data_IF_397883866018
#
_entry.id   IF_397883866018
#
_cell.length_a   1.000
_cell.length_b   1.000
_cell.length_c   1.000
_cell.angle_alpha   90.00
_cell.angle_beta   90.00
_cell.angle_gamma   90.00
#
_symmetry.space_group_name_H-M   'P 1'
#
loop_
_entity.id
_entity.type
_entity.pdbx_description
1 polymer ?
#
# COMPACT_ATOMS: atom_id res chain seq x y z
N UNK A 1 19.23 14.07 7.61
CA UNK A 1 18.28 13.39 7.59
C UNK A 1 17.24 13.33 7.74
N UNK A 2 16.56 13.59 6.15
CA UNK A 2 15.14 13.90 6.24
C UNK A 2 15.15 13.37 5.34
N UNK A 3 13.98 11.87 5.29
CA UNK A 3 13.66 11.53 4.37
C UNK A 3 12.35 10.73 4.78
N UNK A 4 11.54 10.71 3.38
CA UNK A 4 10.22 10.15 2.98
C UNK A 4 8.69 11.29 3.11
N UNK A 5 8.92 12.28 3.75
CA UNK A 5 7.28 13.11 3.74
C UNK A 5 7.50 13.99 2.82
N UNK A 6 8.61 14.48 1.93
CA UNK A 6 9.15 15.59 1.13
C UNK A 6 8.88 15.64 -0.10
N UNK A 7 8.18 14.18 -0.82
CA UNK A 7 7.98 14.13 -2.22
C UNK A 7 6.60 14.49 -2.74
N UNK A 8 5.75 14.32 -1.48
CA UNK A 8 4.35 15.32 -1.63
C UNK A 8 4.11 16.40 -1.59
N UNK A 9 4.93 17.63 -2.05
CA UNK A 9 4.82 18.70 -2.37
C UNK A 9 3.60 19.00 -3.50
N UNK A 10 2.32 18.91 -3.24
CA UNK A 10 1.55 19.89 -3.99
C UNK A 10 2.06 20.22 -5.10
N UNK A 11 1.94 19.28 -6.12
CA UNK A 11 2.57 19.94 -7.42
C UNK A 11 0.82 20.89 -7.74
N UNK A 12 1.38 22.39 -7.85
CA UNK A 12 0.66 23.58 -8.17
C UNK A 12 0.39 23.16 -9.91
N UNK A 13 -0.69 23.00 -9.96
CA UNK A 13 -1.08 22.11 -11.71
C UNK A 13 -1.30 23.98 -12.24
N UNK A 14 -1.08 24.93 -12.00
CA UNK A 14 -0.86 25.84 -13.12
C UNK A 14 0.36 26.60 -13.47
N UNK A 15 1.18 25.09 -13.28
CA UNK A 15 2.87 25.64 -13.97
C UNK A 15 3.75 24.62 -14.81
N UNK A 16 2.78 24.18 -15.69
CA UNK A 16 2.96 23.11 -16.67
C UNK A 16 3.82 24.21 -18.14
N UNK A 17 4.87 24.99 -17.75
CA UNK A 17 5.94 25.30 -18.63
C UNK A 17 7.49 25.15 -18.20
N UNK A 18 7.76 24.18 -19.11
CA UNK A 18 9.00 23.86 -19.12
C UNK A 18 10.34 24.17 -18.07
N UNK A 19 10.24 23.45 -17.22
CA UNK A 19 11.36 23.32 -16.30
C UNK A 19 12.02 22.08 -16.42
N UNK A 20 13.33 22.86 -16.24
CA UNK A 20 14.31 21.46 -16.60
C UNK A 20 14.90 20.86 -15.54
N UNK A 21 14.09 19.59 -15.30
CA UNK A 21 14.07 18.26 -13.86
C UNK A 21 15.22 18.24 -13.55
N UNK A 22 15.94 18.72 -13.03
CA UNK A 22 16.99 18.63 -11.64
C UNK A 22 15.93 17.75 -10.63
N UNK A 23 15.69 16.67 -11.20
CA UNK A 23 14.66 15.79 -10.15
C UNK A 23 15.88 15.20 -9.11
N UNK A 24 15.97 15.91 -7.88
CA UNK A 24 16.64 15.47 -6.70
C UNK A 24 15.75 14.15 -5.88
N UNK A 25 15.63 13.35 -7.02
CA UNK A 25 15.02 12.01 -6.69
C UNK A 25 16.08 11.35 -5.53
N UNK A 26 15.77 11.36 -4.35
CA UNK A 26 16.71 9.64 -3.92
C UNK A 26 17.17 8.86 -4.75
N UNK A 27 17.94 8.45 -4.80
CA UNK A 27 18.90 7.31 -5.58
C UNK A 27 18.20 5.85 -4.87
N UNK A 28 16.98 5.36 -5.12
CA UNK A 28 16.54 4.26 -4.96
C UNK A 28 17.69 2.83 -4.41
N UNK A 29 17.37 2.40 -3.16
CA UNK A 29 18.89 1.58 -2.34
C UNK A 29 18.97 0.42 -3.57
N UNK A 30 20.20 0.10 -3.57
CA UNK A 30 20.38 -1.06 -4.37
C UNK A 30 19.88 -2.26 -3.31
N UNK A 31 19.25 -3.17 -4.38
CA UNK A 31 19.11 -4.50 -3.33
C UNK A 31 19.69 -4.73 -2.76
N UNK A 32 21.09 -4.73 -3.24
CA UNK A 32 22.54 -5.85 -2.40
C UNK A 32 22.41 -4.58 -1.03
N UNK A 33 22.11 -3.72 -0.44
CA UNK A 33 22.10 -2.75 0.29
C UNK A 33 20.69 -3.27 1.26
N UNK A 34 19.33 -4.13 0.72
CA UNK A 34 18.86 -4.22 1.83
C UNK A 34 18.84 -5.49 2.35
N UNK A 35 19.30 -5.83 3.53
CA UNK A 35 19.10 -7.14 4.12
C UNK A 35 18.01 -7.97 3.71
N UNK A 36 18.10 -9.05 3.54
CA UNK A 36 16.68 -9.91 3.43
C UNK A 36 15.67 -10.02 4.40
N UNK A 37 16.11 -9.95 5.97
CA UNK A 37 15.98 -9.90 6.95
C UNK A 37 14.71 -8.64 7.15
N UNK A 38 15.45 -7.77 6.25
CA UNK A 38 14.78 -6.29 7.08
C UNK A 38 13.19 -6.21 6.52
N UNK A 39 12.25 -6.49 5.57
CA UNK A 39 11.45 -6.47 5.42
C UNK A 39 10.33 -7.28 6.44
N UNK A 40 10.90 -8.28 6.95
CA UNK A 40 9.82 -9.41 7.81
C UNK A 40 10.34 -8.76 9.42
N UNK A 41 11.69 -8.13 9.39
CA UNK A 41 11.82 -7.42 10.97
C UNK A 41 10.75 -6.27 10.91
N UNK A 42 10.51 -5.44 9.83
CA UNK A 42 9.88 -4.86 9.80
C UNK A 42 8.31 -5.24 10.10
N UNK A 43 7.25 -5.84 9.29
CA UNK A 43 6.40 -6.27 9.54
C UNK A 43 6.15 -6.76 10.86
N UNK A 44 7.11 -7.74 10.76
CA UNK A 44 7.47 -8.40 12.63
C UNK A 44 6.95 -7.67 13.67
N UNK A 45 7.59 -6.59 13.72
CA UNK A 45 8.07 -5.69 14.94
C UNK A 45 6.77 -5.15 15.31
N UNK A 46 5.42 -4.99 14.19
CA UNK A 46 4.27 -4.23 14.62
C UNK A 46 3.34 -4.94 15.77
N UNK A 47 2.90 -4.02 16.38
CA UNK A 47 1.87 -4.64 17.92
C UNK A 47 1.13 -6.09 17.60
N UNK A 48 0.67 -7.08 17.71
CA UNK A 48 -0.29 -7.70 17.54
C UNK A 48 0.30 -8.87 16.40
N UNK A 49 1.25 -9.05 15.65
CA UNK A 49 1.81 -10.10 14.84
C UNK A 49 2.82 -11.03 15.38
N UNK A 50 2.45 -11.77 16.91
CA UNK A 50 3.29 -12.79 17.62
C UNK A 50 2.13 -14.04 16.82
N UNK A 51 0.96 -13.66 16.23
CA UNK A 51 0.20 -14.79 15.73
C UNK A 51 1.02 -15.81 14.01
N UNK A 52 1.48 -17.02 14.50
CA UNK A 52 1.69 -17.70 13.97
C UNK A 52 1.64 -17.93 12.53
N UNK A 53 0.14 -17.60 12.08
CA UNK A 53 -0.39 -17.72 10.69
C UNK A 53 -0.21 -16.26 10.11
N UNK A 54 -0.28 -15.10 11.05
CA UNK A 54 0.41 -14.04 10.09
C UNK A 54 1.97 -13.90 10.05
N UNK A 55 2.47 -14.51 11.08
CA UNK A 55 4.61 -14.84 10.88
C UNK A 55 4.91 -15.70 9.91
N UNK A 56 3.59 -16.75 9.12
CA UNK A 56 3.97 -17.71 8.58
C UNK A 56 3.51 -16.72 7.23
N UNK A 57 2.56 -15.81 6.92
CA UNK A 57 2.17 -14.96 5.79
C UNK A 57 3.54 -13.85 5.34
N UNK A 58 4.39 -13.66 6.43
CA UNK A 58 5.12 -12.48 6.84
C UNK A 58 6.31 -13.30 5.78
N UNK A 59 6.51 -14.36 6.36
CA UNK A 59 7.86 -15.20 5.54
C UNK A 59 7.48 -15.27 4.26
N UNK A 60 6.10 -15.49 3.30
CA UNK A 60 5.87 -15.82 2.95
C UNK A 60 6.31 -14.69 1.36
N UNK A 61 5.52 -13.34 1.79
CA UNK A 61 5.50 -12.09 1.56
C UNK A 61 7.13 -11.90 1.09
N UNK A 62 7.83 -12.12 2.14
CA UNK A 62 9.02 -11.43 1.93
C UNK A 62 9.90 -12.66 1.65
N UNK A 63 9.98 -13.61 1.18
CA UNK A 63 10.45 -14.52 0.50
C UNK A 63 10.38 -14.08 -1.10
N UNK A 64 8.79 -13.74 -1.49
CA UNK A 64 8.43 -13.38 -2.33
C UNK A 64 9.24 -12.08 -3.09
N UNK A 65 9.45 -10.90 -2.22
CA UNK A 65 9.97 -10.04 -2.43
C UNK A 65 11.16 -9.72 -2.84
N UNK A 66 12.09 -11.04 -2.16
CA UNK A 66 13.45 -11.16 -2.71
C UNK A 66 13.63 -11.84 -3.56
N UNK A 67 12.65 -11.99 -4.22
CA UNK A 67 12.82 -13.13 -5.35
C UNK A 67 12.25 -11.87 -6.53
N UNK A 68 11.72 -10.87 -6.07
CA UNK A 68 11.01 -10.30 -6.96
C UNK A 68 11.98 -8.62 -7.19
N UNK A 69 12.59 -8.79 -6.07
CA UNK A 69 13.86 -7.40 -6.25
C UNK A 69 14.87 -8.33 -7.42
N UNK A 70 15.08 -9.59 -7.01
CA UNK A 70 16.46 -10.08 -8.31
C UNK A 70 15.84 -10.01 -9.94
N UNK A 71 14.65 -10.23 -9.68
CA UNK A 71 13.39 -10.16 -11.13
C UNK A 71 14.04 -8.58 -11.50
N UNK A 72 13.26 -7.81 -10.83
CA UNK A 72 13.57 -6.29 -11.28
C UNK A 72 14.64 -5.98 -11.73
N UNK A 73 15.79 -6.13 -10.90
CA UNK A 73 17.28 -5.91 -11.71
C UNK A 73 17.56 -6.97 -13.15
N UNK A 74 17.09 -7.95 -13.26
CA UNK A 74 17.15 -8.28 -14.59
C UNK A 74 16.58 -7.97 -15.50
N UNK A 75 15.39 -7.51 -15.56
CA UNK A 75 14.25 -6.66 -16.44
C UNK A 75 14.77 -5.54 -16.72
N UNK A 76 15.46 -5.01 -15.74
CA UNK A 76 16.05 -3.73 -15.83
C UNK A 76 17.74 -3.89 -16.61
N UNK A 77 18.26 -4.69 -16.57
CA UNK A 77 19.39 -4.94 -17.00
C UNK A 77 19.43 -5.42 -18.59
N UNK A 78 18.29 -6.24 -19.02
CA UNK A 78 17.50 -6.64 -20.01
C UNK A 78 17.56 -5.43 -20.80
N UNK A 79 16.26 -4.26 -20.32
CA UNK A 79 15.75 -2.99 -20.88
C UNK A 79 17.12 -2.22 -21.24
N UNK A 80 17.84 -2.04 -20.64
CA UNK A 80 18.93 -1.42 -21.10
C UNK A 80 20.07 -2.12 -21.80
N UNK A 81 20.27 -3.70 -22.09
CA UNK A 81 21.31 -4.12 -22.64
C UNK A 81 20.19 -4.49 -24.42
N UNK A 82 19.25 -4.70 -24.44
CA UNK A 82 18.00 -4.19 -25.98
C UNK A 82 17.51 -3.54 -26.11
N UNK A 83 17.68 -2.51 -25.65
CA UNK A 83 17.14 -0.87 -25.90
C UNK A 83 15.44 -1.60 -26.10
N UNK A 84 14.82 -2.05 -25.82
CA UNK A 84 13.33 -2.52 -25.51
C UNK A 84 13.01 -3.00 -24.48
N UNK A 85 11.94 -2.98 -24.05
CA UNK A 85 10.94 -3.58 -23.47
C UNK A 85 11.18 -5.12 -23.30
N UNK A 86 11.89 -6.10 -22.60
CA UNK A 86 12.30 -7.19 -22.31
C UNK A 86 10.48 -8.11 -21.82
N UNK A 87 9.68 -8.37 -23.13
CA UNK A 87 8.35 -8.58 -23.13
C UNK A 87 7.81 -9.82 -22.42
N UNK A 88 8.84 -11.01 -22.44
CA UNK A 88 8.80 -12.38 -21.44
C UNK A 88 9.07 -12.03 -19.64
N UNK A 89 10.06 -11.36 -19.27
CA UNK A 89 10.40 -10.95 -18.29
C UNK A 89 9.27 -10.13 -17.64
N UNK A 90 9.11 -9.04 -18.30
CA UNK A 90 8.36 -7.65 -17.51
C UNK A 90 6.84 -8.33 -17.41
N UNK A 91 5.98 -9.43 -18.29
CA UNK A 91 4.79 -10.30 -18.19
C UNK A 91 4.84 -10.70 -16.60
N UNK A 92 5.75 -11.51 -16.31
CA UNK A 92 6.03 -12.54 -15.41
C UNK A 92 6.25 -11.35 -14.09
N UNK A 93 7.14 -10.12 -14.22
CA UNK A 93 7.28 -9.57 -12.85
C UNK A 93 5.97 -8.97 -12.66
N UNK A 94 4.89 -8.53 -13.66
CA UNK A 94 3.69 -7.78 -13.48
C UNK A 94 2.72 -9.14 -12.74
N UNK A 95 2.77 -9.66 -13.03
CA UNK A 95 2.08 -10.99 -12.40
C UNK A 95 2.38 -11.17 -11.28
N UNK A 96 4.15 -11.62 -10.93
CA UNK A 96 4.18 -11.93 -9.53
C UNK A 96 4.54 -10.19 -8.42
N UNK A 97 4.29 -9.01 -9.19
CA UNK A 97 4.07 -7.79 -8.52
C UNK A 97 2.93 -7.78 -7.75
N UNK A 98 2.19 -7.74 -8.86
CA UNK A 98 0.18 -8.24 -8.68
C UNK A 98 0.15 -9.26 -7.30
N UNK A 99 0.64 -10.29 -7.64
CA UNK A 99 0.25 -11.41 -6.32
C UNK A 99 0.94 -10.68 -5.16
N UNK A 100 1.92 -9.90 -4.78
CA UNK A 100 2.55 -9.58 -3.82
C UNK A 100 1.81 -8.81 -3.33
N UNK A 101 1.65 -7.45 -4.12
CA UNK A 101 0.51 -6.41 -3.81
C UNK A 101 -0.81 -6.82 -3.06
N UNK A 102 -1.26 -7.52 -3.81
CA UNK A 102 -2.53 -8.83 -3.22
C UNK A 102 -1.98 -9.42 -1.65
N UNK A 103 -0.70 -9.60 -1.59
CA UNK A 103 -0.23 -10.69 -0.32
C UNK A 103 -0.42 -9.52 0.95
N UNK A 104 0.48 -8.74 0.53
CA UNK A 104 0.51 -7.27 1.35
C UNK A 104 -0.31 -6.27 2.20
N UNK A 105 -1.34 -6.44 1.05
CA UNK A 105 -2.58 -5.59 1.27
C UNK A 105 -3.33 -6.62 2.28
N UNK A 106 -3.99 -7.66 1.86
CA UNK A 106 -4.52 -8.76 3.01
C UNK A 106 -3.60 -9.03 4.22
N UNK A 107 -2.22 -9.15 4.57
CA UNK A 107 -1.70 -8.86 5.55
C UNK A 107 -2.24 -7.90 6.41
N UNK A 108 -1.64 -6.56 6.11
CA UNK A 108 -2.27 -5.41 6.52
C UNK A 108 -3.08 -4.97 6.67
N UNK A 109 -4.51 -5.56 5.70
CA UNK A 109 -5.84 -5.09 6.20
C UNK A 109 -6.56 -6.51 7.14
N UNK A 110 -6.10 -7.32 7.30
CA UNK A 110 -6.22 -8.49 8.21
C UNK A 110 -5.68 -7.67 9.90
N UNK A 111 -4.71 -7.55 9.99
CA UNK A 111 -3.84 -6.66 11.26
C UNK A 111 -4.67 -5.59 11.77
N UNK A 112 -5.03 -4.73 10.42
CA UNK A 112 -5.54 -3.45 10.99
C UNK A 112 -7.05 -3.56 11.26
N UNK A 113 -7.79 -4.33 10.76
CA UNK A 113 -8.85 -5.13 11.29
C UNK A 113 -8.43 -5.66 13.03
N UNK A 114 -8.00 -6.18 12.86
CA UNK A 114 -7.55 -6.79 14.91
C UNK A 114 -7.20 -5.45 15.53
N UNK A 115 -6.29 -4.95 15.08
CA UNK A 115 -5.70 -3.82 15.89
C UNK A 115 -6.76 -2.70 16.32
N UNK A 116 -7.28 -1.94 15.00
CA UNK A 116 -8.81 -1.17 15.43
C UNK A 116 -10.00 -1.69 16.24
N UNK A 117 -10.56 -3.33 16.49
CA UNK A 117 -11.19 -3.96 17.05
C UNK A 117 -10.41 -3.93 18.30
N UNK A 118 -9.13 -3.98 18.90
CA UNK A 118 -8.66 -4.28 19.84
C UNK A 118 -8.90 -2.71 20.43
N UNK A 119 -8.62 -1.66 20.04
CA UNK A 119 -8.43 -0.23 20.01
C UNK A 119 -9.93 0.16 20.73
N UNK A 120 -10.77 -0.26 20.02
CA UNK A 120 -12.15 0.03 20.23
C UNK A 120 -12.52 -1.04 21.68
N UNK A 121 -12.57 -2.53 22.11
CA UNK A 121 -12.65 -2.79 22.88
C UNK A 121 -11.88 -2.24 24.56
N UNK A 122 -10.65 -1.98 23.85
CA UNK A 122 -9.66 -1.49 25.29
C UNK A 122 -10.97 0.24 25.71
N UNK A 123 -10.85 1.38 24.47
CA UNK A 123 -11.48 2.38 24.56
C UNK A 123 -13.12 2.09 25.21
N UNK A 124 -13.85 1.10 25.18
CA UNK A 124 -15.21 0.70 25.83
C UNK A 124 -14.82 -0.20 26.99
N UNK A 125 -14.27 -0.67 28.01
CA UNK A 125 -13.76 -1.52 28.66
C UNK A 125 -14.32 -2.85 28.66
N UNK A 126 -14.48 -2.80 27.19
CA UNK A 126 -14.54 -4.54 26.50
C UNK A 126 -14.15 -5.65 26.65
N UNK A 127 -13.03 -5.28 27.26
CA UNK A 127 -11.33 -6.36 26.72
C UNK A 127 -12.03 -7.69 27.58
N UNK A 128 -12.37 -7.27 29.30
CA UNK A 128 -12.82 -8.52 30.05
C UNK A 128 -13.85 -9.80 29.12
N UNK A 129 -14.89 -9.24 29.07
CA UNK A 129 -16.00 -9.42 27.98
C UNK A 129 -15.82 -10.73 27.05
N UNK A 130 -14.54 -10.07 26.40
CA UNK A 130 -13.77 -10.15 25.08
C UNK A 130 -12.76 -11.68 25.28
N UNK A 131 -12.05 -11.59 26.45
CA UNK A 131 -11.60 -13.16 27.00
C UNK A 131 -12.09 -14.04 27.14
N UNK A 132 -13.06 -13.77 27.85
CA UNK A 132 -14.30 -14.72 28.73
C UNK A 132 -15.07 -15.14 27.86
N UNK A 133 -15.69 -14.58 26.59
CA UNK A 133 -16.35 -15.11 25.28
C UNK A 133 -15.62 -16.12 24.52
N UNK A 134 -14.11 -15.55 24.36
CA UNK A 134 -12.90 -16.83 23.72
C UNK A 134 -13.11 -17.80 24.48
N UNK A 135 -12.47 -17.86 25.62
CA UNK A 135 -12.11 -18.38 26.90
C UNK A 135 -13.22 -19.79 26.69
N UNK A 136 -14.48 -19.40 26.93
CA UNK A 136 -15.96 -20.20 26.71
C UNK A 136 -16.53 -20.99 25.19
N UNK A 137 -15.43 -20.53 24.43
CA UNK A 137 -15.55 -21.10 22.89
C UNK A 137 -14.58 -22.45 22.03
N UNK A 138 -15.06 -23.61 22.67
CA UNK A 138 -14.50 -24.63 21.67
C UNK A 138 -13.86 -25.87 22.23
N UNK A 139 -12.91 -26.43 21.51
CA UNK A 139 -12.26 -27.52 22.00
C UNK A 139 -11.21 -26.99 23.17
N UNK A 140 -10.28 -27.49 23.99
CA UNK A 140 -9.85 -27.38 25.00
C UNK A 140 -8.53 -26.62 24.50
N UNK A 141 -7.87 -26.87 22.77
CA UNK A 141 -6.05 -26.34 22.36
C UNK A 141 -7.13 -25.99 20.96
N UNK A 142 -6.74 -24.52 21.20
CA UNK A 142 -7.14 -23.74 20.02
C UNK A 142 -5.96 -22.47 19.41
N UNK A 143 -4.70 -22.85 19.02
CA UNK A 143 -3.67 -21.93 19.25
C UNK A 143 -4.03 -20.43 18.78
N UNK A 144 -4.56 -20.06 18.21
CA UNK A 144 -4.79 -19.18 17.24
C UNK A 144 -5.65 -18.38 18.52
N UNK A 145 -6.30 -19.05 19.35
CA UNK A 145 -7.84 -18.17 19.94
C UNK A 145 -6.98 -17.83 21.33
N UNK A 146 -5.76 -19.22 21.90
CA UNK A 146 -5.08 -18.87 22.88
C UNK A 146 -3.78 -17.35 22.94
N UNK A 147 -3.09 -17.55 21.81
CA UNK A 147 -2.20 -16.24 21.74
C UNK A 147 -3.90 -14.93 21.32
N UNK A 148 -4.67 -14.88 20.87
CA UNK A 148 -5.81 -13.62 21.24
C UNK A 148 -5.81 -13.55 22.38
N UNK A 149 -6.15 -14.12 23.28
CA UNK A 149 -6.34 -14.28 24.78
C UNK A 149 -5.37 -13.40 25.67
N UNK A 150 -4.15 -14.03 25.36
CA UNK A 150 -2.72 -13.52 25.67
C UNK A 150 -2.97 -12.10 24.96
N UNK A 151 -2.85 -11.69 23.75
CA UNK A 151 -2.37 -10.09 23.06
C UNK A 151 -3.89 -9.45 24.20
N UNK A 152 -4.94 -9.85 24.18
CA UNK A 152 -6.05 -8.85 24.96
C UNK A 152 -5.74 -9.02 26.60
N UNK A 153 -5.17 -10.02 27.30
CA UNK A 153 -4.31 -9.61 28.56
C UNK A 153 -3.60 -8.61 28.76
N UNK A 154 -2.56 -8.87 27.96
CA UNK A 154 -1.44 -7.57 27.57
C UNK A 154 -1.65 -6.40 27.36
N UNK A 155 -3.02 -6.68 26.73
CA UNK A 155 -3.17 -4.57 26.02
C UNK A 155 -4.17 -4.17 27.19
N UNK A 156 -4.66 -5.18 28.30
CA UNK A 156 -5.53 -4.26 29.44
C UNK A 156 -4.54 -4.65 30.53
N UNK A 157 -3.32 -5.38 31.00
CA UNK A 157 -2.41 -4.95 31.73
C UNK A 157 -1.34 -4.51 31.68
N UNK A 158 -0.98 -3.52 30.50
CA UNK A 158 -0.13 -2.83 30.00
C UNK A 158 -0.53 -1.76 29.01
N UNK A 159 -0.19 -0.61 29.83
CA UNK A 159 -0.87 0.69 29.18
C UNK A 159 -0.32 1.57 27.97
N UNK A 160 0.88 0.71 28.07
CA UNK A 160 2.44 0.98 26.87
C UNK A 160 1.64 0.42 25.58
N UNK A 161 1.34 -0.77 25.92
CA UNK A 161 1.03 -1.32 24.69
C UNK A 161 -0.30 -1.09 23.42
N UNK A 162 -1.13 -0.33 24.02
CA UNK A 162 -2.20 0.57 23.63
C UNK A 162 -1.57 1.98 22.78
N UNK A 163 -0.48 2.14 23.37
CA UNK A 163 0.16 3.30 22.86
C UNK A 163 0.82 3.26 21.56
N UNK A 164 2.30 1.79 22.09
CA UNK A 164 1.87 1.14 20.28
C UNK A 164 1.61 0.61 19.64
N UNK A 165 0.23 0.02 19.92
CA UNK A 165 -0.99 -0.42 18.65
C UNK A 165 -1.52 0.95 18.05
N UNK A 166 -1.49 1.98 18.77
CA UNK A 166 -1.91 3.32 17.94
C UNK A 166 -0.69 4.11 17.07
N UNK A 167 0.33 4.25 17.87
CA UNK A 167 1.53 4.33 16.57
C UNK A 167 1.89 3.21 15.41
N UNK A 168 1.97 2.44 15.73
CA UNK A 168 1.43 1.23 14.42
C UNK A 168 0.35 1.47 13.65
N UNK A 169 -0.61 1.71 13.92
CA UNK A 169 -1.89 2.26 13.45
C UNK A 169 -1.51 3.43 12.23
N UNK A 170 -0.54 4.35 13.00
CA UNK A 170 -0.33 5.71 12.28
C UNK A 170 0.66 5.33 11.48
N UNK A 171 1.79 4.65 11.95
CA UNK A 171 3.04 3.85 10.48
C UNK A 171 2.42 3.45 9.80
N UNK A 172 1.25 2.56 9.51
CA UNK A 172 0.94 2.04 8.76
C UNK A 172 0.31 2.51 7.44
N UNK A 173 -0.47 3.73 7.77
CA UNK A 173 -1.69 4.42 7.47
C UNK A 173 -1.83 4.26 6.17
N UNK A 174 -0.21 5.33 5.56
CA UNK A 174 -0.07 6.08 4.03
C UNK A 174 0.10 4.44 3.21
N UNK A 175 1.68 3.80 3.42
CA UNK A 175 1.65 2.36 2.63
C UNK A 175 -0.20 1.62 2.70
N UNK A 176 -0.41 1.32 3.97
CA UNK A 176 -2.09 0.70 3.61
C UNK A 176 -2.92 1.14 2.69
N UNK A 177 -2.97 2.48 2.84
CA UNK A 177 -4.19 3.08 1.52
C UNK A 177 -3.67 2.95 0.62
N UNK A 178 -1.95 3.50 0.01
CA UNK A 178 -1.66 3.21 -1.09
C UNK A 178 -2.36 1.68 -1.74
N UNK A 179 -1.41 0.76 -1.11
CA UNK A 179 -2.23 -0.86 -0.81
C UNK A 179 -3.31 -0.76 -1.30
N UNK A 180 -4.31 -0.21 -0.69
CA UNK A 180 -5.83 -0.64 -0.80
C UNK A 180 -6.08 0.26 -2.33
N UNK A 181 -5.81 1.11 -2.82
CA UNK A 181 -5.96 2.13 -3.94
C UNK A 181 -5.77 1.37 -5.15
N UNK A 182 -4.23 0.47 -4.92
CA UNK A 182 -3.44 -0.57 -6.08
C UNK A 182 -4.60 -1.43 -6.14
N UNK A 183 -4.89 -2.16 -5.30
CA UNK A 183 -5.75 -3.68 -5.12
C UNK A 183 -7.07 -2.91 -5.58
N UNK A 184 -7.90 -2.29 -5.37
CA UNK A 184 -8.73 -2.04 -6.13
C UNK A 184 -8.86 -1.68 -7.50
N UNK A 185 -8.01 -1.14 -7.63
CA UNK A 185 -7.62 -0.67 -9.49
C UNK A 185 -7.18 -1.67 -10.09
N UNK A 186 -6.16 -2.85 -9.40
CA UNK A 186 -5.65 -3.81 -10.36
C UNK A 186 -6.67 -5.36 -10.43
N UNK A 187 -7.48 -5.40 -9.02
CA UNK A 187 -8.44 -6.23 -9.23
C UNK A 187 -9.78 -5.99 -10.07
N UNK A 188 -10.35 -4.94 -9.90
CA UNK A 188 -11.47 -4.17 -10.39
C UNK A 188 -11.66 -3.85 -11.71
N UNK A 189 -10.38 -3.11 -11.98
CA UNK A 189 -10.68 -2.20 -13.05
C UNK A 189 -11.46 -0.88 -12.89
N UNK A 190 -11.58 -0.86 -11.23
CA UNK A 190 -12.47 0.20 -10.48
C UNK A 190 -11.51 1.72 -9.75
N UNK A 191 -11.90 2.96 -10.30
CA UNK A 191 -11.39 3.73 -8.65
C UNK A 191 -11.98 3.06 -7.51
N UNK A 192 -11.20 3.35 -6.79
CA UNK A 192 -11.55 3.22 -5.56
C UNK A 192 -12.41 4.16 -4.88
N UNK A 193 -13.63 3.57 -4.04
CA UNK A 193 -14.42 4.24 -3.09
C UNK A 193 -15.74 5.50 -4.66
N UNK A 194 -15.53 4.55 -5.90
CA UNK A 194 -16.50 5.51 -7.00
C UNK A 194 -17.12 4.36 -7.82
N UNK A 195 -18.14 3.78 -7.96
CA UNK A 195 -18.43 2.74 -8.70
C UNK A 195 -18.63 3.41 -10.29
N UNK A 196 -18.67 2.58 -10.94
CA UNK A 196 -18.40 2.94 -12.38
C UNK A 196 -17.80 3.94 -13.16
N UNK A 197 -16.58 4.41 -12.21
CA UNK A 197 -15.48 5.17 -12.97
C UNK A 197 -14.10 4.63 -13.21
N UNK A 198 -13.97 4.28 -14.61
CA UNK A 198 -13.23 3.94 -15.54
C UNK A 198 -11.52 4.31 -15.53
N UNK A 199 -10.94 3.77 -14.53
CA UNK A 199 -9.37 4.18 -14.94
C UNK A 199 -8.71 3.65 -15.71
N UNK A 200 -8.10 5.14 -16.72
CA UNK A 200 -7.19 5.32 -17.72
C UNK A 200 -6.49 3.90 -18.58
N UNK A 201 -5.87 3.49 -17.66
CA UNK A 201 -4.77 1.76 -17.92
C UNK A 201 -4.75 1.32 -16.69
N UNK A 202 -5.59 0.67 -16.36
CA UNK A 202 -5.54 -0.47 -15.07
C UNK A 202 -4.90 -1.33 -15.67
N UNK A 203 -3.51 -1.82 -14.64
CA UNK A 203 -3.15 -2.68 -14.98
C UNK A 203 -2.15 -2.72 -15.77
N UNK A 204 -1.61 -1.71 -16.19
CA UNK A 204 -0.07 -1.41 -17.10
C UNK A 204 0.70 -0.62 -16.16
N UNK A 205 1.84 -1.53 -16.07
CA UNK A 205 2.87 -1.39 -14.74
C UNK A 205 3.86 -1.27 -16.17
N UNK A 206 4.64 -0.10 -15.49
CA UNK A 206 5.62 0.91 -16.26
C UNK A 206 6.93 0.09 -15.97
N UNK A 207 8.27 -0.17 -16.82
CA UNK A 207 9.53 -0.66 -16.07
C UNK A 207 9.77 0.87 -15.46
N UNK A 208 9.93 0.61 -14.29
CA UNK A 208 10.90 1.91 -13.04
C UNK A 208 12.25 1.76 -13.63
N UNK A 209 12.62 3.04 -14.24
CA UNK A 209 14.05 2.78 -14.82
C UNK A 209 15.08 3.08 -13.81
N UNK A 210 15.39 3.32 -12.46
CA UNK A 210 15.56 3.54 -11.46
C UNK A 210 16.08 1.79 -11.02
N UNK A 211 14.87 1.31 -10.58
CA UNK A 211 14.53 -0.18 -10.16
C UNK A 211 14.43 -1.38 -10.81
N UNK A 212 13.95 -1.40 -11.66
CA UNK A 212 13.21 -2.35 -13.08
C UNK A 212 12.19 -2.92 -11.88
N UNK A 213 11.54 -2.17 -10.84
CA UNK A 213 10.30 -2.50 -10.68
C UNK A 213 8.82 -2.01 -11.78
N UNK A 214 7.58 -1.94 -11.42
CA UNK A 214 6.82 -2.08 -12.08
C UNK A 214 5.96 -1.03 -11.46
N UNK A 215 5.91 0.65 -12.14
CA UNK A 215 5.19 1.83 -11.59
C UNK A 215 4.03 1.60 -11.89
N UNK A 216 2.43 1.75 -10.98
CA UNK A 216 1.60 1.59 -11.25
C UNK A 216 1.06 3.10 -11.04
N UNK A 217 -0.01 3.61 -11.65
CA UNK A 217 -0.77 4.30 -11.74
C UNK A 217 -1.85 4.53 -10.62
N UNK A 218 -1.43 5.57 -9.64
CA UNK A 218 -3.06 6.01 -8.89
C UNK A 218 -4.16 6.69 -9.36
N UNK A 219 -4.86 6.62 -10.05
CA UNK A 219 -6.19 7.58 -11.07
C UNK A 219 -7.20 7.86 -10.07
N UNK A 220 -7.63 8.96 -10.27
CA UNK A 220 -9.13 8.86 -9.46
C UNK A 220 -9.88 9.72 -10.77
N UNK A 221 -10.29 8.98 -11.48
CA UNK A 221 -11.51 8.86 -12.53
C UNK A 221 -10.47 9.47 -13.77
N UNK A 222 -10.62 10.40 -14.11
CA UNK A 222 -10.05 10.93 -15.47
C UNK A 222 -8.31 11.31 -15.32
N UNK A 223 -8.18 11.65 -14.06
CA UNK A 223 -6.79 12.43 -13.91
C UNK A 223 -5.78 11.38 -13.29
N UNK A 224 -4.82 11.04 -13.50
CA UNK A 224 -3.69 10.60 -12.82
C UNK A 224 -3.07 11.45 -11.51
N UNK A 225 -3.31 11.08 -10.80
CA UNK A 225 -2.83 11.65 -9.17
C UNK A 225 -1.32 11.30 -8.93
N UNK A 226 -1.11 10.10 -8.98
CA UNK A 226 0.57 9.38 -8.34
C UNK A 226 1.08 8.67 -9.56
N UNK A 227 2.14 7.92 -9.36
CA UNK A 227 2.89 6.91 -10.12
C UNK A 227 3.56 5.91 -9.16
N UNK A 228 3.22 5.26 -8.08
CA UNK A 228 4.24 4.21 -7.48
C UNK A 228 4.27 2.71 -7.59
N UNK A 229 5.77 2.58 -7.46
CA UNK A 229 6.35 1.27 -7.36
C UNK A 229 6.20 0.54 -6.43
N UNK A 230 6.02 -0.77 -7.01
CA UNK A 230 6.27 -2.05 -5.89
C UNK A 230 7.08 -2.07 -5.12
N UNK A 231 8.25 -1.59 -5.53
CA UNK A 231 9.59 -1.08 -4.52
C UNK A 231 9.34 0.26 -3.84
N UNK A 232 8.99 0.57 -4.30
CA UNK A 232 8.51 2.06 -3.14
C UNK A 232 7.18 1.66 -2.47
N UNK A 233 6.61 0.97 -2.69
CA UNK A 233 5.77 0.25 -1.18
C UNK A 233 6.44 -0.40 -0.35
N UNK A 234 7.00 -1.33 -1.07
CA UNK A 234 7.97 -2.03 -0.62
C UNK A 234 9.31 -1.46 0.62
N UNK A 235 9.64 -0.45 0.42
CA UNK A 235 10.81 0.22 0.66
C UNK A 235 9.80 0.77 2.34
N UNK A 236 8.34 1.60 1.76
CA UNK A 236 7.66 2.23 2.67
C UNK A 236 7.22 1.35 3.49
N UNK A 237 7.14 -0.22 3.38
CA UNK A 237 7.52 -1.12 4.53
C UNK A 237 8.07 -1.51 5.54
N UNK A 238 9.69 -1.20 4.73
CA UNK A 238 10.65 -1.65 5.73
C UNK A 238 11.16 -0.46 6.43
N UNK A 239 10.30 1.06 5.95
CA UNK A 239 11.01 2.12 7.26
C UNK A 239 9.96 2.23 8.20
N UNK A 240 9.12 0.72 8.55
CA UNK A 240 8.42 0.79 9.71
C UNK A 240 9.34 0.62 11.36
N UNK A 241 10.41 -0.29 11.07
CA UNK A 241 11.23 -0.12 11.77
C UNK A 241 12.44 0.91 12.17
N UNK A 242 12.51 1.77 10.84
CA UNK A 242 13.65 2.37 10.76
C UNK A 242 13.50 3.84 12.00
N UNK A 243 12.60 4.06 12.49
CA UNK A 243 12.93 5.24 13.47
C UNK A 243 12.02 6.39 13.06
N UNK A 244 11.88 6.27 11.25
CA UNK A 244 10.98 7.44 11.01
C UNK A 244 9.84 7.78 11.77
N UNK A 245 9.86 9.42 11.96
CA UNK A 245 8.57 9.74 12.02
C UNK A 245 7.78 9.28 12.36
N UNK A 246 6.40 9.10 13.14
CA UNK A 246 4.93 9.00 13.13
C UNK A 246 4.22 10.21 12.30
N UNK A 247 3.54 9.61 10.81
CA UNK A 247 2.53 10.87 10.26
C UNK A 247 2.00 11.67 11.23
N UNK A 248 1.44 12.82 11.59
CA UNK A 248 0.57 13.44 12.31
C UNK A 248 -0.74 13.37 11.99
N UNK A 249 -1.32 14.18 12.16
CA UNK A 249 -3.05 14.15 12.05
C UNK A 249 -3.11 14.92 10.64
N UNK A 250 -2.66 15.77 10.09
CA UNK A 250 -2.55 16.91 9.33
C UNK A 250 -1.79 16.16 8.48
N UNK A 251 -0.87 15.52 8.45
CA UNK A 251 0.60 14.49 7.27
C UNK A 251 -0.68 13.44 6.53
N UNK A 252 -1.61 13.39 8.11
CA UNK A 252 -2.54 11.83 7.50
C UNK A 252 -3.94 12.16 6.60
N UNK A 253 -5.01 13.33 6.97
CA UNK A 253 -5.04 14.48 6.32
C UNK A 253 -5.28 14.63 5.35
N UNK A 254 -4.16 15.30 4.97
CA UNK A 254 -4.03 15.95 3.74
C UNK A 254 -3.71 14.19 2.81
N UNK A 255 -2.91 13.49 3.23
CA UNK A 255 -3.03 12.85 2.32
C UNK A 255 -4.14 11.42 1.87
N UNK A 256 -5.17 11.81 3.18
CA UNK A 256 -6.41 11.09 2.68
C UNK A 256 -7.17 12.07 1.72
N UNK A 257 -7.19 13.08 2.21
CA UNK A 257 -7.75 14.66 1.08
C UNK A 257 -7.20 14.56 -0.56
N UNK A 258 -6.01 14.32 -0.62
CA UNK A 258 -5.05 13.49 -1.59
C UNK A 258 -5.35 12.46 -2.63
N UNK A 259 -5.90 11.18 -1.81
CA UNK A 259 -5.70 9.88 -2.53
C UNK A 259 -7.34 9.93 -2.94
N UNK A 260 -8.31 10.74 -2.27
CA UNK A 260 -9.72 10.85 -2.55
C UNK A 260 -9.93 11.84 -3.44
N UNK A 261 -9.44 12.95 -3.92
CA UNK A 261 -8.94 13.30 -5.23
C UNK A 261 -9.99 14.69 -4.51
N UNK A 262 -10.24 15.10 -3.63
CA UNK A 262 -10.46 16.44 -2.48
C UNK A 262 -9.56 17.68 -3.32
N UNK A 263 -10.72 18.52 -3.96
CA UNK A 263 -10.34 19.96 -4.47
C UNK A 263 -10.28 19.89 -6.12
N UNK A 264 -10.19 18.76 -6.45
CA UNK A 264 -9.87 18.47 -8.25
C UNK A 264 -10.80 18.94 -8.87
N UNK A 265 -11.08 19.86 -10.32
CA UNK A 265 -12.11 19.60 -10.80
C UNK A 265 -12.37 18.20 -11.20
N UNK A 266 -13.80 18.36 -10.96
CA UNK A 266 -15.03 17.44 -11.36
C UNK A 266 -15.47 17.83 -13.34
N UNK A 267 -14.92 16.36 -13.81
CA UNK A 267 -14.81 16.51 -15.55
C UNK A 267 -16.02 17.74 -15.55
N UNK A 268 -15.95 18.50 -16.66
CA UNK A 268 -16.94 19.45 -17.37
C UNK A 268 -18.17 18.26 -17.56
N UNK A 269 -19.22 18.59 -16.97
CA UNK A 269 -20.57 17.58 -17.12
C UNK A 269 -20.59 17.97 -18.97
N UNK A 270 -20.76 16.51 -19.53
CA UNK A 270 -21.03 16.91 -21.43
C UNK A 270 -22.56 17.05 -21.59
N UNK A 271 -22.75 18.55 -20.96
CA UNK A 271 -24.17 18.65 -22.13
C UNK A 271 -23.51 19.30 -23.49
N UNK A 272 -23.85 18.09 -24.49
CA UNK A 272 -24.74 18.18 -25.55
C UNK A 272 -24.69 16.70 -26.02
N UNK A 273 -25.78 16.29 -26.17
CA UNK A 273 -26.91 16.03 -27.56
C UNK A 273 -26.16 15.82 -28.64
N UNK A 274 -25.91 14.65 -28.58
CA UNK A 274 -26.17 13.81 -30.14
C UNK A 274 -27.68 14.55 -30.38
N UNK A 275 -28.05 15.25 -30.96
CA UNK A 275 -28.88 15.52 -32.03
C UNK A 275 -29.18 14.64 -33.08
N UNK A 276 -29.95 13.73 -33.35
CA UNK A 276 -30.72 13.51 -34.43
C UNK A 276 -30.61 14.21 -35.39
N UNK A 277 -29.87 14.31 -36.74
CA UNK A 277 -29.80 15.13 -37.73
C UNK A 277 -29.44 13.63 -38.83
N UNK A 278 -30.57 13.30 -38.78
CA UNK A 278 -30.59 11.76 -39.95
C UNK A 278 -30.82 13.35 -41.01
N UNK A 279 -29.88 12.90 -42.24
CA UNK A 279 -29.54 13.55 -42.96
C UNK A 279 -30.74 12.48 -44.57
N UNK A 280 -31.32 13.41 -45.05
CA UNK A 280 -32.63 12.70 -45.84
C UNK A 280 -31.97 13.35 -47.09
N UNK A 281 -30.88 13.05 -47.62
CA UNK A 281 -30.56 13.42 -49.17
C UNK A 281 -29.05 12.89 -49.68
N UNK A 282 -28.76 11.84 -50.51
CA UNK A 282 -28.55 11.52 -52.00
C UNK A 282 -28.08 9.47 -51.59
#
# INVERSE_FOLDING_TARGET
MRFVANTLEVRDLSAMTDQDDDDTSEVPRSPDDIPSYELERALADLTLMDDPFLRMQITNLTATDQALMNLEQQVLHRLVDEERTPIDDTIILLAFSQMWLFGAYELLRTWRQRAKDFEKLHANGGIDLKIAALAARGPKVHPVRDVRIEQLKELRDDPDVIKTLRDDLRRTHIPFRLLETLRVSLAKHEVSGKKNALPYASGYGRINRYTGSLDFEISMDHIILDVVSRRGIADALRAFSDGTPLPDDDTIKSFDDYISGVGLPTAPESDAAFGDEADPSE
#
